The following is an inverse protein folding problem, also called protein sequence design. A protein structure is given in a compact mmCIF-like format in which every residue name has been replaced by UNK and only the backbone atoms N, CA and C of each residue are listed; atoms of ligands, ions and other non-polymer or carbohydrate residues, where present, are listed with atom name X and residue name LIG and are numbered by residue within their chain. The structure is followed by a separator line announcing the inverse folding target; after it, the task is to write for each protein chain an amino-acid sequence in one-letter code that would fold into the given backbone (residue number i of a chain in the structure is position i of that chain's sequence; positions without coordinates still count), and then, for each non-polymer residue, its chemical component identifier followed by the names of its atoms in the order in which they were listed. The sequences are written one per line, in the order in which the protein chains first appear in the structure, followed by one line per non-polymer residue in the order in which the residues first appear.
data_IF_700050854098
#
_entry.id   IF_700050854098
#
_cell.length_a   1.000
_cell.length_b   1.000
_cell.length_c   1.000
_cell.angle_alpha   90.00
_cell.angle_beta   90.00
_cell.angle_gamma   90.00
#
_symmetry.space_group_name_H-M   'P 1'
#
loop_
_entity.id
_entity.type
_entity.pdbx_description
1 polymer ?
#
# COMPACT_ATOMS: atom_id res chain seq x y z
N UNK A 1 15.98 3.12 -1.25
CA UNK A 1 14.69 4.25 -0.83
C UNK A 1 15.21 5.71 -1.32
N UNK A 2 14.58 6.44 -2.41
CA UNK A 2 14.71 7.84 -2.68
C UNK A 2 13.11 8.19 -2.63
N UNK A 3 13.29 10.14 -2.09
CA UNK A 3 12.34 10.70 -1.95
C UNK A 3 12.51 12.11 -2.88
N UNK A 4 11.09 12.50 -2.96
CA UNK A 4 11.27 13.93 -3.78
C UNK A 4 12.34 13.76 -4.97
N UNK A 5 12.24 12.41 -5.78
CA UNK A 5 12.76 12.65 -6.96
C UNK A 5 12.31 12.76 -8.04
N UNK A 6 10.96 12.80 -8.10
CA UNK A 6 10.61 13.42 -9.10
C UNK A 6 10.12 14.73 -9.39
N UNK A 7 9.84 15.32 -10.30
CA UNK A 7 9.60 16.72 -10.52
C UNK A 7 8.16 17.43 -10.43
N UNK A 8 7.11 16.36 -9.68
CA UNK A 8 5.90 16.56 -9.70
C UNK A 8 5.98 17.31 -8.00
N UNK A 9 4.68 18.29 -8.12
CA UNK A 9 4.62 19.40 -6.74
C UNK A 9 4.10 18.57 -5.55
N UNK A 10 4.51 17.20 -5.79
CA UNK A 10 3.75 17.19 -4.32
C UNK A 10 4.81 16.07 -3.81
N UNK A 11 4.66 15.99 -2.23
CA UNK A 11 5.78 15.66 -1.37
C UNK A 11 5.22 14.50 -1.08
N UNK A 12 5.13 13.38 -2.16
CA UNK A 12 4.87 12.02 -1.67
C UNK A 12 4.68 10.98 -2.91
N UNK A 13 5.53 9.91 -2.99
CA UNK A 13 5.51 9.42 -3.91
C UNK A 13 4.77 7.50 -3.82
N UNK A 14 3.72 7.08 -4.91
CA UNK A 14 3.28 6.06 -4.46
C UNK A 14 3.88 4.81 -4.88
N UNK A 15 3.57 4.14 -3.59
CA UNK A 15 4.19 2.60 -3.60
C UNK A 15 3.01 1.81 -4.59
N UNK A 16 1.74 1.55 -4.59
CA UNK A 16 0.79 1.23 -5.29
C UNK A 16 -0.46 2.16 -5.14
N UNK A 17 -1.01 2.01 -6.40
CA UNK A 17 -2.22 3.09 -6.72
C UNK A 17 -3.06 2.79 -7.51
N UNK A 18 -4.70 3.23 -7.27
CA UNK A 18 -5.33 2.69 -8.69
C UNK A 18 -6.04 4.41 -8.71
N UNK A 19 -6.88 4.65 -9.64
CA UNK A 19 -7.72 5.26 -10.02
C UNK A 19 -8.85 4.92 -11.02
N UNK A 20 -9.21 6.45 -11.63
CA UNK A 20 -10.41 6.39 -12.69
C UNK A 20 -9.62 7.86 -13.72
N UNK A 21 -10.23 7.65 -14.94
CA UNK A 21 -9.80 8.64 -15.75
C UNK A 21 -10.08 10.26 -15.46
N UNK A 22 -8.95 10.69 -15.38
CA UNK A 22 -8.66 12.02 -14.93
C UNK A 22 -8.87 12.36 -13.08
N UNK A 23 -9.02 11.25 -12.61
CA UNK A 23 -9.32 10.68 -11.09
C UNK A 23 -8.83 9.77 -9.98
N UNK A 24 -8.58 9.76 -8.85
CA UNK A 24 -7.53 9.25 -8.03
C UNK A 24 -8.98 8.29 -7.06
N UNK A 25 -8.43 7.25 -6.43
CA UNK A 25 -8.97 6.26 -5.75
C UNK A 25 -8.45 5.63 -4.87
N UNK A 26 -7.64 5.22 -4.55
CA UNK A 26 -6.39 4.86 -3.40
C UNK A 26 -5.27 5.02 -3.72
N UNK A 27 -3.55 5.17 -2.81
CA UNK A 27 -2.81 5.06 -3.04
C UNK A 27 -2.08 5.22 -1.77
N UNK A 28 -1.40 3.60 -1.42
CA UNK A 28 -0.05 3.75 -0.50
C UNK A 28 1.29 4.57 -0.89
N UNK A 29 2.00 5.60 0.14
CA UNK A 29 2.66 6.05 -0.62
C UNK A 29 3.65 6.46 0.77
N UNK A 30 5.19 6.79 -0.04
CA UNK A 30 6.06 7.52 1.17
C UNK A 30 5.49 8.99 0.85
N UNK A 31 6.08 10.01 2.09
CA UNK A 31 6.13 11.19 1.75
C UNK A 31 7.63 11.33 1.68
N UNK A 32 8.06 12.43 1.19
CA UNK A 32 9.07 13.29 1.20
C UNK A 32 9.54 13.42 2.72
N UNK A 33 8.81 13.33 3.97
CA UNK A 33 9.93 13.54 5.08
C UNK A 33 9.70 11.71 5.73
N UNK A 34 9.68 11.16 4.38
CA UNK A 34 9.93 9.41 4.69
C UNK A 34 8.69 9.14 6.04
N UNK A 35 7.73 9.34 5.67
CA UNK A 35 6.24 8.93 6.42
C UNK A 35 5.35 7.95 5.39
N UNK A 36 5.21 6.90 5.75
CA UNK A 36 4.21 5.99 5.41
C UNK A 36 3.04 6.89 5.25
N UNK A 37 1.73 6.69 3.88
CA UNK A 37 0.58 7.25 4.20
C UNK A 37 -0.59 6.59 3.09
N UNK A 38 -1.85 6.67 3.56
CA UNK A 38 -2.75 6.13 2.62
C UNK A 38 -3.85 7.01 2.51
N UNK A 39 -4.21 7.52 1.04
CA UNK A 39 -4.99 8.24 0.59
C UNK A 39 -5.96 7.26 -0.34
N UNK A 40 -7.22 8.27 0.18
CA UNK A 40 -8.33 7.86 -0.20
C UNK A 40 -9.48 9.15 -0.72
N UNK A 41 -9.82 8.86 -2.57
CA UNK A 41 -10.32 9.89 -2.94
C UNK A 41 -11.74 9.53 -2.90
N UNK A 42 -12.98 11.05 -3.00
CA UNK A 42 -14.01 10.41 -3.98
C UNK A 42 -13.88 10.75 -5.10
N UNK A 43 -15.10 10.61 -5.45
CA UNK A 43 -15.26 10.80 -7.17
C UNK A 43 -15.34 12.22 -7.40
N UNK A 44 -14.36 12.93 -8.19
CA UNK A 44 -14.20 14.43 -8.29
C UNK A 44 -13.21 14.66 -7.15
N UNK A 45 -12.05 14.01 -7.21
CA UNK A 45 -10.87 13.97 -6.71
C UNK A 45 -10.70 14.91 -5.34
N UNK A 46 -11.71 15.07 -4.40
CA UNK A 46 -11.88 15.52 -3.02
C UNK A 46 -10.98 14.17 -1.93
N UNK A 47 -10.43 14.28 -0.93
CA UNK A 47 -10.02 13.34 -0.34
C UNK A 47 -11.40 12.99 0.47
N UNK A 48 -10.94 11.49 0.75
CA UNK A 48 -12.03 10.61 1.28
C UNK A 48 -11.62 10.66 2.87
N UNK A 49 -10.03 9.75 2.88
CA UNK A 49 -9.41 9.84 4.54
C UNK A 49 -7.80 9.96 3.46
N UNK A 50 -6.88 10.39 4.14
CA UNK A 50 -5.33 11.01 3.93
C UNK A 50 -4.47 10.60 5.24
N UNK A 51 -4.46 9.70 5.96
CA UNK A 51 -4.10 9.53 6.96
C UNK A 51 -2.40 9.69 6.56
N UNK A 52 -1.21 9.60 7.16
CA UNK A 52 0.24 9.63 7.25
C UNK A 52 1.05 9.64 8.71
N UNK A 53 1.67 8.59 8.61
CA UNK A 53 2.63 8.52 9.70
C UNK A 53 3.91 7.65 9.80
N UNK A 54 4.46 7.57 10.87
CA UNK A 54 5.43 6.34 10.90
C UNK A 54 6.95 6.41 10.22
N UNK A 55 7.73 6.27 10.74
CA UNK A 55 9.18 5.99 9.37
C UNK A 55 9.37 4.92 8.62
N UNK A 56 9.80 5.48 7.61
CA UNK A 56 10.40 4.53 6.83
C UNK A 56 11.79 5.08 6.45
N UNK A 57 13.07 4.52 6.87
CA UNK A 57 14.18 5.09 6.89
C UNK A 57 14.50 4.55 5.47
N UNK A 58 15.70 5.22 5.15
CA UNK A 58 16.68 4.83 3.65
C UNK A 58 17.02 3.90 3.87
N UNK A 59 17.75 2.79 3.24
CA UNK A 59 18.69 2.03 2.62
C UNK A 59 18.20 0.27 3.74
N UNK A 60 16.83 0.47 4.16
CA UNK A 60 16.82 -0.71 4.83
C UNK A 60 15.15 -1.44 3.87
N UNK A 61 14.81 -2.81 4.12
CA UNK A 61 13.62 -3.55 3.85
C UNK A 61 12.56 -2.67 5.11
N UNK A 62 11.54 -2.24 4.38
CA UNK A 62 10.37 -1.66 5.40
C UNK A 62 9.24 -2.68 4.96
N UNK A 63 8.44 -3.13 5.45
CA UNK A 63 6.74 -3.83 5.35
C UNK A 63 5.93 -2.26 5.83
N UNK A 64 5.32 -1.74 4.50
CA UNK A 64 4.31 -1.22 5.08
C UNK A 64 3.38 -1.16 4.53
N UNK A 65 1.90 -1.32 4.73
CA UNK A 65 0.56 -1.08 4.97
C UNK A 65 -0.79 -0.36 5.05
N UNK A 66 -1.84 -0.10 4.12
CA UNK A 66 -2.76 0.51 4.99
C UNK A 66 -4.38 -1.04 4.72
N UNK A 67 -5.28 0.13 5.42
CA UNK A 67 -6.36 -0.49 5.37
C UNK A 67 -7.29 0.05 5.85
N UNK A 68 -8.76 -0.22 5.31
CA UNK A 68 -9.79 0.63 4.56
C UNK A 68 -10.47 -0.09 5.20
N UNK A 69 -11.96 0.26 6.38
CA UNK A 69 -13.31 -0.02 6.35
C UNK A 69 -14.38 0.35 5.84
N UNK A 70 -15.13 0.23 5.02
CA UNK A 70 -16.25 1.33 4.33
C UNK A 70 -16.94 1.51 6.02
N UNK A 71 -17.01 1.27 6.55
CA UNK A 71 -17.96 1.53 7.84
C UNK A 71 -16.70 1.25 8.78
N UNK A 72 -15.48 1.92 8.89
CA UNK A 72 -14.62 2.01 9.88
C UNK A 72 -13.42 2.60 9.68
N UNK A 73 -12.23 2.71 10.54
CA UNK A 73 -11.56 3.23 10.31
C UNK A 73 -10.28 3.21 8.67
N UNK A 74 -9.50 4.32 8.70
CA UNK A 74 -8.11 4.42 7.77
C UNK A 74 -7.32 3.95 8.54
N UNK A 75 -6.35 3.08 8.36
CA UNK A 75 -5.07 2.98 9.11
C UNK A 75 -3.97 2.65 8.61
N UNK A 76 -2.59 3.01 8.75
CA UNK A 76 -1.43 2.88 8.57
C UNK A 76 -0.83 1.76 9.37
N UNK A 77 0.21 1.56 8.67
CA UNK A 77 1.03 0.45 9.18
C UNK A 77 2.49 0.50 8.56
N UNK A 78 3.29 0.21 9.70
CA UNK A 78 4.76 0.54 8.84
C UNK A 78 5.45 -0.71 10.04
N UNK A 79 6.14 -1.91 9.80
CA UNK A 79 6.71 -3.13 10.24
C UNK A 79 6.09 -3.95 10.96
N UNK A 80 5.18 -3.68 10.66
CA UNK A 80 3.68 -4.81 11.36
C UNK A 80 2.89 -3.90 12.40
N UNK A 81 3.70 -2.51 12.91
CA UNK A 81 2.65 -1.72 13.76
C UNK A 81 1.88 -0.80 13.23
N UNK A 82 0.60 -0.28 14.07
CA UNK A 82 -0.02 0.65 13.82
C UNK A 82 0.56 2.05 13.97
N UNK A 83 0.46 3.01 12.92
CA UNK A 83 1.46 4.12 13.07
C UNK A 83 0.72 5.36 12.56
N UNK A 84 -0.63 5.26 12.40
CA UNK A 84 -1.77 6.28 12.31
C UNK A 84 -3.28 5.58 11.99
N UNK A 85 -4.49 6.35 12.47
CA UNK A 85 -5.18 6.02 12.36
C UNK A 85 -6.29 7.36 12.25
N UNK A 86 -7.43 7.08 10.77
CA UNK A 86 -7.84 8.33 11.03
C UNK A 86 -9.42 7.75 10.92
N UNK A 87 -10.24 7.78 11.65
CA UNK A 87 -11.61 8.20 11.98
C UNK A 87 -12.52 9.03 11.27
N UNK A 88 -12.06 10.16 10.70
CA UNK A 88 -12.81 11.30 10.14
C UNK A 88 -13.12 11.17 8.38
N UNK A 89 -13.09 9.77 7.84
CA UNK A 89 -13.30 9.92 6.63
C UNK A 89 -14.48 10.71 6.11
N UNK A 90 -15.09 11.33 5.12
CA UNK A 90 -15.70 12.07 4.40
C UNK A 90 -16.62 11.61 2.86
N UNK A 91 -17.34 11.29 2.86
CA UNK A 91 -18.29 10.51 1.88
C UNK A 91 -18.13 9.59 1.64
N UNK A 92 -17.57 9.12 0.42
CA UNK A 92 -17.81 7.85 -0.33
C UNK A 92 -15.91 7.75 -0.91
N UNK A 93 -15.60 6.73 -1.09
CA UNK A 93 -14.12 5.97 -1.71
C UNK A 93 -14.68 6.09 -3.17
N UNK A 94 -14.02 6.67 -4.09
CA UNK A 94 -14.31 6.02 -5.15
C UNK A 94 -14.05 4.78 -5.72
N UNK A 95 -14.83 4.28 -6.97
CA UNK A 95 -14.12 3.07 -7.70
C UNK A 95 -13.89 3.06 -9.12
N UNK A 96 -13.01 2.98 -9.25
CA UNK A 96 -12.08 3.56 -10.35
C UNK A 96 -12.45 2.38 -11.29
N UNK A 97 -11.88 2.44 -12.65
CA UNK A 97 -11.85 1.22 -13.57
C UNK A 97 -10.49 1.12 -14.06
N UNK A 98 -9.30 1.89 -13.74
CA UNK A 98 -7.70 2.17 -14.08
C UNK A 98 -7.17 0.73 -13.93
N UNK A 99 -6.07 0.01 -14.24
CA UNK A 99 -5.35 -0.62 -14.23
C UNK A 99 -4.46 0.33 -12.42
N UNK A 100 -4.17 -0.90 -11.65
CA UNK A 100 -3.19 -0.88 -10.18
C UNK A 100 -1.47 -0.22 -11.32
N UNK A 101 -1.40 0.65 -10.79
CA UNK A 101 -0.16 0.65 -10.76
C UNK A 101 0.80 0.90 -9.37
N UNK A 102 2.36 0.29 -9.72
CA UNK A 102 3.07 0.48 -8.89
C UNK A 102 4.17 1.36 -9.18
N UNK A 103 5.01 2.15 -7.98
CA UNK A 103 5.91 2.80 -8.13
C UNK A 103 5.69 4.07 -8.82
N UNK A 104 4.68 4.31 -9.41
CA UNK A 104 4.10 5.35 -10.46
C UNK A 104 2.68 5.78 -10.57
N UNK A 105 2.68 7.35 -11.53
CA UNK A 105 1.03 7.59 -11.45
C UNK A 105 1.05 8.47 -13.00
N UNK A 106 0.46 8.45 -13.80
CA UNK A 106 0.28 9.28 -15.10
C UNK A 106 0.76 10.42 -15.29
N UNK A 107 0.48 10.56 -13.91
CA UNK A 107 0.52 12.52 -13.87
C UNK A 107 2.16 13.04 -13.89
N UNK A 108 3.57 11.97 -13.89
CA UNK A 108 4.77 12.25 -13.55
C UNK A 108 5.24 11.96 -12.34
N UNK A 109 4.22 11.62 -11.05
CA UNK A 109 4.54 11.28 -10.09
C UNK A 109 4.85 10.00 -10.07
N UNK A 110 6.35 9.80 -9.29
CA UNK A 110 7.53 8.10 -9.27
C UNK A 110 7.69 7.77 -7.91
N UNK A 111 8.24 6.76 -7.59
CA UNK A 111 8.97 6.32 -6.21
C UNK A 111 9.76 5.87 -6.81
N UNK A 112 10.73 6.13 -6.54
CA UNK A 112 12.55 5.17 -6.92
C UNK A 112 12.99 4.07 -5.14
N UNK A 113 12.35 3.30 -5.75
CA UNK A 113 12.30 2.25 -4.69
C UNK A 113 12.33 0.68 -5.53
N UNK A 114 13.15 -0.25 -3.99
CA UNK A 114 13.02 -1.35 -4.55
C UNK A 114 11.61 -1.97 -3.91
N UNK A 115 10.87 -3.04 -5.04
CA UNK A 115 9.51 -3.10 -4.15
C UNK A 115 9.45 -4.20 -4.30
N UNK A 116 8.60 -5.52 -3.54
CA UNK A 116 8.76 -6.77 -3.53
C UNK A 116 7.03 -6.90 -2.99
N UNK A 117 7.02 -8.37 -3.24
CA UNK A 117 5.48 -8.72 -2.30
C UNK A 117 4.26 -7.88 -2.61
N UNK A 118 4.33 -7.31 -3.47
CA UNK A 118 2.63 -6.29 -3.47
C UNK A 118 1.33 -7.48 -3.40
N UNK A 119 0.50 -7.20 -2.29
CA UNK A 119 -0.27 -7.98 -1.97
C UNK A 119 -1.64 -6.88 -1.93
N UNK A 120 -2.87 -7.32 -2.23
CA UNK A 120 -3.97 -6.68 -2.03
C UNK A 120 -5.32 -7.82 -1.53
N UNK A 121 -6.00 -7.18 -0.50
CA UNK A 121 -7.25 -7.66 -0.19
C UNK A 121 -8.60 -7.37 -0.26
N UNK A 122 -9.80 -7.69 -0.61
CA UNK A 122 -11.08 -7.18 -0.69
C UNK A 122 -11.43 -6.95 0.72
N UNK A 123 -10.95 -7.25 1.54
CA UNK A 123 -11.44 -7.00 3.15
C UNK A 123 -10.33 -6.40 4.18
N UNK A 124 -11.18 -5.51 5.33
CA UNK A 124 -9.46 -5.07 6.51
C UNK A 124 -8.36 -6.17 6.66
N UNK A 125 -7.41 -6.34 6.79
CA UNK A 125 -6.74 -7.05 7.61
C UNK A 125 -6.47 -7.10 9.14
N UNK A 126 -6.66 -7.62 9.94
CA UNK A 126 -6.34 -8.01 11.30
C UNK A 126 -4.79 -7.08 11.77
N UNK A 127 -4.04 -6.63 12.47
CA UNK A 127 -2.96 -6.03 12.76
C UNK A 127 -1.73 -7.64 13.07
N UNK A 128 -2.69 -9.08 13.64
CA UNK A 128 -2.17 -10.36 13.45
C UNK A 128 -1.63 -10.40 12.45
N UNK A 129 -2.61 -10.81 10.80
CA UNK A 129 -2.45 -10.71 9.88
C UNK A 129 -1.51 -10.16 9.25
N UNK A 130 -1.16 -8.34 9.23
CA UNK A 130 -0.28 -8.01 8.91
C UNK A 130 1.45 -8.20 9.38
N UNK A 131 0.83 -8.80 10.51
CA UNK A 131 2.52 -8.90 11.23
C UNK A 131 3.04 -10.69 10.63
N UNK A 132 1.98 -11.11 10.47
CA UNK A 132 2.08 -12.42 9.40
C UNK A 132 2.57 -12.48 8.44
N UNK A 133 2.68 -11.96 7.46
CA UNK A 133 2.50 -11.12 5.91
C UNK A 133 4.10 -10.47 5.92
N UNK A 134 4.30 -9.67 6.85
CA UNK A 134 6.03 -9.02 7.36
C UNK A 134 6.96 -10.05 7.11
N UNK A 135 6.51 -11.17 7.95
CA UNK A 135 7.70 -12.24 8.04
C UNK A 135 7.46 -12.99 6.73
N UNK A 136 6.24 -12.99 6.00
CA UNK A 136 6.66 -14.29 4.78
C UNK A 136 4.97 -14.25 4.14
N UNK A 137 4.70 -14.23 2.71
CA UNK A 137 3.10 -14.22 2.54
C UNK A 137 2.46 -15.70 3.41
N UNK A 138 1.47 -14.98 3.85
CA UNK A 138 0.26 -15.99 3.77
C UNK A 138 0.05 -17.23 3.41
N UNK A 139 1.04 -18.50 3.77
CA UNK A 139 1.15 -19.48 3.54
C UNK A 139 -0.29 -20.22 3.38
N UNK A 140 -0.99 -19.59 2.40
CA UNK A 140 -2.78 -20.71 2.17
C UNK A 140 -2.76 -22.03 2.23
N UNK A 141 -2.31 -22.59 3.11
CA UNK A 141 -2.42 -24.51 3.06
C UNK A 141 -2.95 -24.78 2.15
N UNK A 142 -2.39 -25.00 1.47
CA UNK A 142 -2.58 -25.78 -0.32
C UNK A 142 -2.99 -27.01 0.66
N UNK A 143 -4.15 -27.17 0.74
CA UNK A 143 -4.65 -29.26 0.62
C UNK A 143 -3.89 -29.95 -0.50
N UNK A 144 -2.68 -30.98 -0.37
CA UNK A 144 -1.96 -31.59 -1.37
C UNK A 144 -2.76 -32.83 -1.99
N UNK A 145 -4.01 -33.02 -1.49
CA UNK A 145 -4.67 -33.94 -1.41
C UNK A 145 -4.67 -33.99 -3.20
N UNK A 146 -4.44 -33.65 -3.97
CA UNK A 146 -4.96 -34.07 -5.71
C UNK A 146 -4.87 -33.14 -6.56
N UNK A 147 -3.99 -31.75 -5.73
CA UNK A 147 -3.96 -30.99 -6.97
C UNK A 147 -1.63 -30.69 -7.19
N UNK A 148 -1.85 -30.75 -8.25
CA UNK A 148 -0.30 -29.72 -8.97
C UNK A 148 -0.04 -28.77 -8.36
N UNK A 149 0.72 -28.68 -7.35
CA UNK A 149 1.17 -27.34 -6.52
C UNK A 149 1.62 -26.51 -7.39
N UNK A 150 1.19 -25.38 -7.78
CA UNK A 150 2.25 -24.18 -8.88
C UNK A 150 2.37 -23.22 -7.54
N UNK A 151 3.31 -23.61 -6.74
CA UNK A 151 4.00 -22.33 -5.95
C UNK A 151 5.42 -22.41 -5.90
N UNK A 152 5.66 -21.44 -6.63
CA UNK A 152 7.38 -21.39 -6.92
C UNK A 152 7.31 -20.78 -5.48
N UNK A 153 8.83 -20.70 -4.42
CA UNK A 153 8.88 -20.32 -3.32
C UNK A 153 10.36 -21.16 -3.24
N UNK A 154 11.64 -21.40 -3.29
CA UNK A 154 12.53 -22.04 -2.80
C UNK A 154 13.63 -21.37 -3.77
N UNK A 155 14.55 -20.54 -3.08
CA UNK A 155 15.77 -19.87 -3.54
C UNK A 155 16.30 -18.71 -3.08
N UNK A 156 16.35 -18.45 -1.67
CA UNK A 156 17.39 -17.84 -1.45
C UNK A 156 18.11 -18.11 0.20
N UNK A 157 18.40 -19.25 0.16
CA UNK A 157 19.54 -19.78 0.79
C UNK A 157 21.10 -19.56 -0.07
N UNK A 158 22.13 -18.74 0.91
CA UNK A 158 23.82 -18.66 0.59
C UNK A 158 23.56 -17.42 -0.45
N UNK A 159 23.86 -16.65 -0.09
CA UNK A 159 24.94 -15.31 -0.01
C UNK A 159 25.25 -15.02 1.32
#
# INVERSE_FOLDING_TARGET
LAVATDAHGQTRQPIVMKGRGGEWEYALYIYDSLAAGFSLWQCGGSGHSEPSGGAVPKDEWHFVAGTYKLKGDTKVYVDGKLVVTDSSRRGKACNGTRPIMIAHREDGQFLNAVIDEVSMWSRELSEEEIKQLMKGPLMVAVNPSGLLTTCWGRLKSER
#
